data_IF_605862808759
#
_entry.id   IF_605862808759
#
_cell.length_a   1.000
_cell.length_b   1.000
_cell.length_c   1.000
_cell.angle_alpha   90.00
_cell.angle_beta   90.00
_cell.angle_gamma   90.00
#
_symmetry.space_group_name_H-M   'P 1'
#
loop_
_entity.id
_entity.type
_entity.pdbx_description
1 polymer ?
#
# COMPACT_ATOMS: atom_id res chain seq x y z
N UNK A 1 -2.78 2.92 18.58
CA UNK A 1 -3.41 1.92 18.36
C UNK A 1 -2.61 1.03 17.35
N UNK A 2 -1.84 1.51 16.35
CA UNK A 2 0.02 1.04 15.75
C UNK A 2 0.58 0.68 16.32
N UNK A 3 0.82 0.91 17.68
CA UNK A 3 1.84 0.62 18.62
C UNK A 3 1.68 -0.80 19.26
N UNK A 4 0.92 -1.11 19.15
CA UNK A 4 0.00 -2.90 19.57
C UNK A 4 -0.37 -4.05 18.57
N UNK A 5 -0.08 -2.99 16.87
CA UNK A 5 -0.55 -3.68 15.75
C UNK A 5 0.87 -4.88 15.39
N UNK A 6 0.96 -5.66 15.34
CA UNK A 6 1.53 -6.70 14.49
C UNK A 6 1.49 -6.59 12.82
N UNK A 7 0.43 -6.09 12.39
CA UNK A 7 0.72 -6.08 10.85
C UNK A 7 -0.34 -4.44 10.54
N UNK A 8 0.24 -3.67 9.59
CA UNK A 8 -0.39 -2.60 9.16
C UNK A 8 -0.68 -3.12 7.19
N UNK A 9 -1.78 -3.07 7.06
CA UNK A 9 -2.27 -3.21 5.98
C UNK A 9 -3.24 -1.94 5.18
N UNK A 10 -2.59 -1.44 3.88
CA UNK A 10 -3.17 -0.57 3.23
C UNK A 10 -3.77 -0.43 1.83
N UNK A 11 -4.41 -0.17 1.50
CA UNK A 11 -4.65 -0.54 -0.32
C UNK A 11 -5.01 0.58 -0.94
N UNK A 12 -4.79 2.07 -0.55
CA UNK A 12 -4.94 3.38 -0.96
C UNK A 12 -3.86 3.39 -2.32
N UNK A 13 -4.57 4.71 -2.76
CA UNK A 13 -3.37 5.36 -3.94
C UNK A 13 -2.33 5.30 -3.39
N UNK A 14 -0.78 5.22 -3.92
CA UNK A 14 0.15 5.44 -3.27
C UNK A 14 0.42 6.95 -2.81
N UNK A 15 0.60 7.19 -2.00
CA UNK A 15 1.22 8.67 -1.66
C UNK A 15 0.11 9.28 -0.46
N UNK A 16 -1.47 8.32 -0.64
CA UNK A 16 -2.64 8.91 -0.09
C UNK A 16 -2.36 8.86 1.63
N UNK A 17 -2.06 7.57 2.36
CA UNK A 17 -1.63 7.19 3.37
C UNK A 17 -0.45 8.07 4.09
N UNK A 18 0.63 8.80 3.02
CA UNK A 18 1.78 9.34 3.45
C UNK A 18 1.40 10.68 3.96
N UNK A 19 -0.19 11.59 3.28
CA UNK A 19 -0.35 12.92 3.73
C UNK A 19 -1.04 12.27 5.10
N UNK A 20 -1.63 11.58 4.81
CA UNK A 20 -2.00 11.39 6.19
C UNK A 20 -1.19 10.68 7.46
N UNK A 21 0.31 10.85 7.50
CA UNK A 21 1.05 10.28 8.44
C UNK A 21 0.87 9.17 8.39
N UNK A 22 0.50 8.04 7.85
CA UNK A 22 0.86 6.94 7.92
C UNK A 22 1.46 5.70 7.02
N UNK A 23 2.26 6.68 6.47
CA UNK A 23 3.51 6.01 5.52
C UNK A 23 3.97 5.45 6.37
N UNK A 24 4.94 4.48 6.05
CA UNK A 24 6.05 3.53 6.39
C UNK A 24 6.76 3.82 7.20
N UNK A 25 7.72 5.22 7.07
CA UNK A 25 8.42 5.53 8.46
C UNK A 25 7.94 5.89 9.13
N UNK A 26 6.95 6.68 8.88
CA UNK A 26 6.33 7.14 10.54
C UNK A 26 5.47 6.09 11.23
N UNK A 27 5.19 4.98 10.38
CA UNK A 27 4.76 3.81 11.17
C UNK A 27 5.73 2.57 12.03
N UNK A 28 6.66 2.72 11.29
CA UNK A 28 8.53 2.57 11.26
C UNK A 28 8.78 3.14 12.99
N UNK A 29 8.77 4.43 13.24
CA UNK A 29 8.82 5.42 14.05
C UNK A 29 7.84 4.67 15.25
N UNK A 30 6.82 4.35 15.16
CA UNK A 30 5.93 3.94 16.08
C UNK A 30 6.13 2.49 16.88
N UNK A 31 5.98 1.99 15.67
CA UNK A 31 6.08 0.17 15.98
C UNK A 31 7.60 -0.31 14.98
N UNK A 32 8.88 -0.76 15.59
CA UNK A 32 9.79 -0.96 14.40
C UNK A 32 9.69 -2.29 13.70
N UNK A 33 8.66 -2.95 14.91
CA UNK A 33 8.97 -4.63 14.70
C UNK A 33 7.33 -4.96 13.70
N UNK A 34 6.58 -3.70 13.07
CA UNK A 34 5.50 -3.81 12.44
C UNK A 34 5.78 -4.33 11.24
N UNK A 35 4.90 -5.29 10.41
CA UNK A 35 5.06 -5.75 9.37
C UNK A 35 4.00 -4.36 8.55
N UNK A 36 4.60 -4.12 7.46
CA UNK A 36 3.92 -2.91 6.23
C UNK A 36 3.36 -3.38 5.35
N UNK A 37 2.14 -3.73 5.20
CA UNK A 37 1.65 -4.31 3.53
C UNK A 37 1.00 -3.09 2.89
N UNK A 38 1.67 -2.55 2.28
CA UNK A 38 0.82 -1.73 0.98
C UNK A 38 0.64 -2.77 -0.57
N UNK A 39 -0.89 -2.95 -0.32
CA UNK A 39 -1.32 -3.42 -1.87
C UNK A 39 -1.56 -2.29 -2.44
N UNK A 40 -1.44 -2.31 -3.89
CA UNK A 40 -2.13 -1.19 -4.73
C UNK A 40 -2.13 -1.75 -6.34
N UNK A 41 -3.30 -1.58 -6.36
CA UNK A 41 -3.30 -2.17 -7.88
C UNK A 41 -2.61 -1.64 -8.75
N UNK A 42 -2.16 -0.42 -8.51
CA UNK A 42 -1.01 -0.24 -9.95
C UNK A 42 0.40 -0.89 -9.49
N UNK A 43 0.55 -1.53 -8.07
CA UNK A 43 2.40 -1.34 -7.98
C UNK A 43 2.62 -0.15 -7.30
N UNK A 44 3.67 -0.59 -6.72
CA UNK A 44 4.69 0.22 -6.21
C UNK A 44 5.87 1.30 -7.06
N UNK A 45 5.73 0.51 -8.37
CA UNK A 45 6.79 1.16 -9.47
C UNK A 45 6.07 1.82 -10.49
N UNK A 46 4.85 1.83 -10.89
CA UNK A 46 4.10 1.94 -11.84
C UNK A 46 4.46 3.00 -12.14
N UNK A 47 4.94 3.72 -13.11
CA UNK A 47 4.67 5.06 -14.04
C UNK A 47 3.22 5.70 -13.54
N UNK A 48 2.47 4.83 -13.87
CA UNK A 48 0.74 4.94 -14.04
C UNK A 48 -0.27 4.94 -12.92
N UNK A 49 0.44 5.54 -11.58
CA UNK A 49 0.40 5.16 -10.36
C UNK A 49 -1.26 6.25 -10.41
N UNK A 50 -0.97 7.54 -11.27
CA UNK A 50 -1.84 8.63 -11.36
C UNK A 50 -2.94 8.47 -12.33
N UNK A 51 -3.28 7.08 -12.74
CA UNK A 51 -4.31 7.40 -13.66
C UNK A 51 -5.48 6.52 -13.12
N UNK A 52 -6.63 5.81 -13.91
CA UNK A 52 -7.54 4.41 -13.23
C UNK A 52 -6.97 3.13 -13.14
N UNK A 53 -7.58 2.61 -12.10
CA UNK A 53 -6.93 0.72 -11.83
C UNK A 53 -6.49 0.49 -13.07
N UNK A 54 -5.24 -0.58 -13.16
CA UNK A 54 -5.12 -0.86 -14.31
C UNK A 54 -6.23 -2.24 -14.96
N UNK A 55 -7.40 -2.03 -15.75
CA UNK A 55 -7.89 -2.95 -15.97
C UNK A 55 -7.41 -4.15 -16.29
N UNK A 56 -5.94 -4.53 -16.55
CA UNK A 56 -5.34 -5.45 -16.92
C UNK A 56 -6.00 -6.96 -16.17
N UNK A 57 -6.76 -6.91 -15.12
CA UNK A 57 -7.40 -7.88 -13.81
C UNK A 57 -7.93 -8.65 -14.54
N UNK A 58 -8.88 -8.28 -15.78
CA UNK A 58 -9.70 -8.84 -16.70
C UNK A 58 -9.26 -9.87 -17.76
N UNK A 59 -8.08 -9.94 -17.59
CA UNK A 59 -7.63 -11.21 -18.92
C UNK A 59 -7.61 -12.69 -17.84
N UNK A 60 -8.39 -13.65 -18.74
CA UNK A 60 -8.38 -14.86 -18.09
C UNK A 60 -7.35 -15.66 -17.89
N UNK A 61 -6.42 -15.90 -17.03
CA UNK A 61 -5.63 -16.64 -16.77
C UNK A 61 -5.69 -18.03 -18.01
N UNK A 62 -4.71 -18.20 -18.40
CA UNK A 62 -4.38 -19.47 -19.38
C UNK A 62 -4.46 -20.32 -18.76
N UNK A 63 -5.01 -21.51 -19.49
CA UNK A 63 -5.93 -22.66 -18.69
C UNK A 63 -4.59 -23.90 -18.51
#
# INVERSE_FOLDING_TARGET
MVDRADVFLENFRPGAVARLGLGYEEVKKTNPGIVYLSISGYGRRDPTATGPAPTRWRRPFPA
#
